data_IF_582048367349
#
_entry.id   IF_582048367349
#
_cell.length_a   1.000
_cell.length_b   1.000
_cell.length_c   1.000
_cell.angle_alpha   90.00
_cell.angle_beta   90.00
_cell.angle_gamma   90.00
#
_symmetry.space_group_name_H-M   'P 1'
#
loop_
_entity.id
_entity.type
_entity.pdbx_description
1 polymer ?
#
# COMPACT_ATOMS: atom_id res chain seq x y z
N UNK A 1 17.47 -25.36 2.81
CA UNK A 1 15.87 -25.01 3.45
C UNK A 1 16.46 -23.57 2.38
N UNK A 2 15.70 -23.34 1.53
CA UNK A 2 15.48 -22.37 1.16
C UNK A 2 14.25 -21.54 1.67
N UNK A 3 14.26 -20.40 2.69
CA UNK A 3 13.93 -19.85 3.11
C UNK A 3 12.96 -18.63 1.95
N UNK A 4 11.41 -19.20 1.51
CA UNK A 4 10.88 -18.51 0.77
C UNK A 4 11.27 -16.88 1.22
N UNK A 5 12.19 -16.37 0.62
CA UNK A 5 12.44 -14.98 0.44
C UNK A 5 11.09 -14.40 -0.65
N UNK A 6 9.48 -14.83 0.27
CA UNK A 6 8.65 -13.66 -0.21
C UNK A 6 9.17 -12.56 -0.37
N UNK A 7 9.40 -12.00 -1.51
CA UNK A 7 9.97 -11.02 -2.67
C UNK A 7 8.43 -9.78 -1.90
N UNK A 8 9.12 -9.22 -0.78
CA UNK A 8 8.34 -8.29 0.18
C UNK A 8 8.32 -7.07 -0.47
N UNK A 9 9.68 -7.46 -1.84
CA UNK A 9 9.75 -6.18 -2.30
C UNK A 9 9.15 -6.07 -3.77
N UNK A 10 7.83 -6.79 -3.42
CA UNK A 10 6.83 -7.00 -4.65
C UNK A 10 6.03 -6.13 -4.06
N UNK A 11 6.41 -4.30 -4.92
CA UNK A 11 5.31 -3.83 -4.79
C UNK A 11 3.60 -4.19 -5.43
N UNK A 12 2.53 -3.83 -5.46
CA UNK A 12 1.55 -3.58 -5.71
C UNK A 12 0.61 -5.24 -5.75
N UNK A 13 0.30 -5.57 -4.68
CA UNK A 13 -0.92 -6.81 -5.20
C UNK A 13 -2.40 -5.80 -4.56
N UNK A 14 -2.68 -5.99 -5.40
CA UNK A 14 -4.09 -5.37 -5.25
C UNK A 14 -4.56 -6.28 -4.29
N UNK A 15 -5.32 -5.41 -3.06
CA UNK A 15 -5.94 -5.82 -1.86
C UNK A 15 -7.33 -4.86 -1.45
N UNK A 16 -7.96 -5.43 -0.49
CA UNK A 16 -8.87 -3.77 0.15
C UNK A 16 -8.36 -3.26 1.42
N UNK A 17 -8.54 -1.56 1.10
CA UNK A 17 -8.19 -1.07 2.59
C UNK A 17 -8.87 -1.30 3.56
N UNK A 18 -8.52 -1.28 4.74
CA UNK A 18 -9.58 -1.47 6.08
C UNK A 18 -9.94 0.31 6.32
N UNK A 19 -11.02 0.07 6.98
CA UNK A 19 -11.90 1.07 6.93
C UNK A 19 -11.08 2.83 7.57
N UNK A 20 -11.24 3.76 6.77
CA UNK A 20 -10.66 4.76 7.79
C UNK A 20 -9.50 4.86 7.32
N UNK A 21 -8.69 4.54 5.97
CA UNK A 21 -7.40 4.75 5.07
C UNK A 21 -8.16 5.74 4.38
N UNK A 22 -6.54 6.60 4.56
CA UNK A 22 -6.36 7.85 3.24
C UNK A 22 -5.52 7.36 2.29
N UNK A 23 -6.23 7.61 1.42
CA UNK A 23 -5.47 7.39 -0.09
C UNK A 23 -3.68 7.96 -0.27
N UNK A 24 -2.64 7.69 -0.53
CA UNK A 24 -1.69 8.72 0.16
C UNK A 24 -1.23 9.37 -1.89
N UNK A 25 -1.82 9.06 -3.16
CA UNK A 25 -1.50 9.64 -4.20
C UNK A 25 -2.98 11.16 -4.11
N UNK A 26 -3.80 11.25 -3.49
CA UNK A 26 -4.74 11.99 -4.07
C UNK A 26 -5.30 12.30 -2.45
N UNK A 27 -4.90 12.00 -1.49
CA UNK A 27 -5.21 12.39 -0.11
C UNK A 27 -6.38 12.45 0.12
N UNK A 28 -7.79 11.55 -0.34
CA UNK A 28 -8.78 11.33 -0.19
C UNK A 28 -8.63 10.53 0.43
N UNK A 29 -10.44 9.86 1.25
CA UNK A 29 -10.52 8.94 1.87
C UNK A 29 -10.35 7.59 0.76
N UNK A 30 -10.30 6.32 1.40
CA UNK A 30 -10.21 5.26 0.65
C UNK A 30 -11.94 4.65 1.37
N UNK A 31 -12.53 4.43 0.21
CA UNK A 31 -13.98 3.75 0.78
C UNK A 31 -13.56 2.01 1.53
N UNK A 32 -14.46 1.82 2.53
CA UNK A 32 -14.24 0.33 2.97
C UNK A 32 -14.61 -0.32 2.09
N UNK A 33 -13.71 -1.41 2.03
CA UNK A 33 -13.73 -2.70 0.81
C UNK A 33 -13.87 -2.20 -0.73
N UNK A 34 -13.05 -1.23 -0.64
CA UNK A 34 -12.30 -0.54 -1.84
C UNK A 34 -11.00 -1.31 -2.44
N UNK A 35 -10.36 -1.58 -3.69
CA UNK A 35 -9.94 -1.96 -4.23
C UNK A 35 -8.59 -1.19 -4.29
N UNK A 36 -7.71 -1.46 -3.42
CA UNK A 36 -6.15 -0.32 -3.58
C UNK A 36 -5.36 -1.37 -3.65
N UNK A 37 -3.94 -0.57 -4.27
CA UNK A 37 -2.49 -1.10 -4.01
C UNK A 37 -1.97 -0.53 -2.61
N UNK A 38 -1.82 -1.95 -1.97
CA UNK A 38 -0.80 -1.38 -0.74
C UNK A 38 0.57 -1.83 -0.83
N UNK A 39 1.09 -0.44 -0.85
CA UNK A 39 2.73 -0.50 -1.02
C UNK A 39 3.30 -0.40 0.73
N UNK A 40 4.54 -0.53 0.63
CA UNK A 40 5.14 -0.02 2.04
C UNK A 40 6.27 1.52 1.78
N UNK A 41 6.53 2.56 2.22
CA UNK A 41 7.41 3.36 1.96
C UNK A 41 8.50 3.09 2.81
N UNK A 42 9.29 3.01 2.41
CA UNK A 42 11.03 3.32 3.09
C UNK A 42 10.91 4.13 4.20
N UNK A 43 11.41 4.52 5.44
CA UNK A 43 11.69 5.85 5.90
C UNK A 43 13.10 6.07 6.18
N UNK A 44 13.25 7.06 6.32
CA UNK A 44 15.35 7.50 6.01
C UNK A 44 15.57 6.99 8.06
N UNK A 45 14.26 6.90 8.69
CA UNK A 45 14.95 6.84 9.86
C UNK A 45 13.23 5.64 10.28
N UNK A 46 13.49 4.99 11.06
CA UNK A 46 12.43 4.30 11.83
C UNK A 46 11.68 2.77 10.49
N UNK A 47 10.94 2.02 11.37
CA UNK A 47 10.18 1.14 10.29
C UNK A 47 9.55 1.74 8.95
N UNK A 48 9.69 0.66 8.09
CA UNK A 48 8.54 1.52 6.89
C UNK A 48 7.05 1.77 7.26
N UNK A 49 6.71 2.29 6.31
CA UNK A 49 5.18 2.29 6.76
C UNK A 49 3.75 2.18 5.51
N UNK A 50 3.11 1.24 5.94
CA UNK A 50 2.43 0.85 4.89
C UNK A 50 1.60 1.97 4.50
N UNK A 51 1.16 2.09 2.97
CA UNK A 51 0.38 3.06 2.83
C UNK A 51 -0.35 2.37 1.41
N UNK A 52 -1.70 3.14 1.49
CA UNK A 52 -3.10 2.38 0.77
C UNK A 52 -3.25 3.21 -0.48
N UNK A 53 -3.60 3.14 -1.63
CA UNK A 53 -3.59 4.06 -2.56
C UNK A 53 -4.63 3.16 -3.66
N UNK A 54 -5.55 4.08 -4.09
CA UNK A 54 -6.60 3.94 -5.03
C UNK A 54 -6.15 3.22 -6.30
N UNK A 55 -6.23 2.24 -7.07
CA UNK A 55 -5.93 1.55 -8.27
C UNK A 55 -5.87 2.90 -9.25
N UNK A 56 -6.91 3.11 -9.36
CA UNK A 56 -7.01 4.50 -10.21
C UNK A 56 -6.21 5.74 -10.64
N UNK A 57 -5.53 6.12 -8.97
CA UNK A 57 -4.64 6.81 -8.94
C UNK A 57 -3.01 6.74 -9.12
N UNK A 58 -2.58 7.10 -10.27
CA UNK A 58 -1.33 7.05 -10.64
C UNK A 58 -0.32 7.56 -9.75
N UNK A 59 0.75 7.06 -9.39
CA UNK A 59 2.13 7.33 -8.74
C UNK A 59 2.53 8.93 -9.64
N UNK A 60 2.55 10.28 -8.91
CA UNK A 60 2.51 11.62 -9.57
C UNK A 60 4.35 11.59 -9.14
#
# INVERSE_FOLDING_TARGET
MAAAETDARGWDYVTYAPSGETCSACMKPIKTLEQVHRGALERQSGAPVVVYRHLRCRRG
#
